data_IF_350751197770
#
_entry.id   IF_350751197770
#
_cell.length_a   1.000
_cell.length_b   1.000
_cell.length_c   1.000
_cell.angle_alpha   90.00
_cell.angle_beta   90.00
_cell.angle_gamma   90.00
#
_symmetry.space_group_name_H-M   'P 1'
#
loop_
_entity.id
_entity.type
_entity.pdbx_description
1 polymer ?
#
# COMPACT_ATOMS: atom_id res chain seq x y z
N UNK A 1 -14.88 -18.09 -4.46
CA UNK A 1 -13.65 -18.55 -4.94
C UNK A 1 -12.28 -17.58 -4.75
N UNK A 2 -12.85 -16.67 -5.05
CA UNK A 2 -11.33 -15.63 -4.64
C UNK A 2 -11.32 -15.97 -3.01
N UNK A 3 -11.40 -15.81 -2.32
CA UNK A 3 -11.08 -16.28 -0.73
C UNK A 3 -10.47 -17.38 -0.60
N UNK A 4 -9.90 -18.03 -1.09
CA UNK A 4 -8.97 -19.20 -1.34
C UNK A 4 -7.64 -18.40 -1.94
N UNK A 5 -7.90 -18.18 -3.02
CA UNK A 5 -6.39 -17.39 -3.54
C UNK A 5 -5.94 -16.03 -3.02
N UNK A 6 -7.00 -15.25 -2.14
CA UNK A 6 -6.28 -14.44 -1.28
C UNK A 6 -5.79 -14.98 0.21
N UNK A 7 -6.18 -15.91 0.88
CA UNK A 7 -5.30 -16.35 1.74
C UNK A 7 -4.22 -16.97 1.15
N UNK A 8 -3.66 -17.12 0.60
CA UNK A 8 -2.16 -17.39 -0.05
C UNK A 8 -1.54 -16.50 -0.32
N UNK A 9 -1.68 -14.92 -0.12
CA UNK A 9 -1.34 -14.24 -0.34
C UNK A 9 -0.59 -13.50 0.77
N UNK A 10 -1.42 -13.95 2.46
CA UNK A 10 -0.94 -13.52 3.26
C UNK A 10 0.55 -13.60 4.00
N UNK A 11 1.23 -12.89 4.22
CA UNK A 11 2.71 -13.16 4.48
C UNK A 11 2.73 -13.74 6.04
N UNK A 12 3.97 -14.26 6.31
CA UNK A 12 3.88 -15.05 7.49
C UNK A 12 3.77 -13.93 8.98
N UNK A 13 4.64 -13.28 8.58
CA UNK A 13 5.49 -12.20 9.57
C UNK A 13 3.89 -10.74 9.76
N UNK A 14 3.11 -11.24 8.73
CA UNK A 14 1.70 -9.74 8.64
C UNK A 14 0.83 -10.05 10.36
N UNK A 15 0.82 -9.24 10.59
CA UNK A 15 0.04 -9.08 12.04
C UNK A 15 -1.31 -9.13 11.92
N UNK A 16 -2.30 -9.94 12.50
CA UNK A 16 -3.65 -10.43 12.30
C UNK A 16 -5.00 -8.72 11.84
N UNK A 17 -4.49 -8.10 12.42
CA UNK A 17 -4.82 -7.02 12.10
C UNK A 17 -4.45 -6.00 10.66
N UNK A 18 -3.55 -6.39 10.26
CA UNK A 18 -3.15 -5.81 9.35
C UNK A 18 -3.31 -6.76 7.96
N UNK A 19 -3.31 -8.17 8.21
CA UNK A 19 -4.21 -9.37 7.30
C UNK A 19 -5.55 -9.15 6.90
N UNK A 20 -6.36 -8.83 8.00
CA UNK A 20 -7.50 -8.29 8.32
C UNK A 20 -8.09 -7.60 7.18
N UNK A 21 -7.36 -5.79 7.09
CA UNK A 21 -7.62 -5.16 6.46
C UNK A 21 -7.02 -5.13 5.33
N UNK A 22 -6.00 -5.90 4.93
CA UNK A 22 -5.45 -6.14 3.65
C UNK A 22 -6.71 -7.21 2.50
N UNK A 23 -6.67 -8.38 3.53
CA UNK A 23 -7.78 -9.03 2.98
C UNK A 23 -9.27 -8.75 2.16
N UNK A 24 -9.55 -7.66 3.00
CA UNK A 24 -10.45 -7.18 2.81
C UNK A 24 -10.33 -5.94 1.23
N UNK A 25 -9.08 -5.08 1.35
CA UNK A 25 -9.06 -4.52 0.07
C UNK A 25 -8.80 -5.44 -0.95
N UNK A 26 -8.29 -6.91 -1.21
CA UNK A 26 -7.98 -7.47 -1.71
C UNK A 26 -9.41 -8.55 -2.40
N UNK A 27 -9.90 -8.33 -1.46
CA UNK A 27 -11.43 -9.30 -2.01
C UNK A 27 -12.22 -8.23 -2.51
N UNK A 28 -12.20 -7.17 -2.49
CA UNK A 28 -13.05 -5.34 -2.60
C UNK A 28 -12.58 -5.54 -4.03
N UNK A 29 -11.27 -5.89 -4.78
CA UNK A 29 -10.93 -5.12 -5.61
C UNK A 29 -10.26 -6.46 -6.80
N UNK A 30 -10.98 -7.59 -6.17
CA UNK A 30 -10.76 -9.18 -6.91
C UNK A 30 -11.55 -8.78 -8.34
N UNK A 31 -10.40 -8.81 -9.30
CA UNK A 31 -10.67 -9.29 -10.99
C UNK A 31 -11.22 -7.92 -11.53
N UNK A 32 -10.81 -6.79 -10.83
CA UNK A 32 -10.97 -5.79 -11.46
C UNK A 32 -9.08 -5.02 -11.62
N UNK A 33 -8.23 -6.02 -11.05
CA UNK A 33 -6.91 -5.71 -11.42
C UNK A 33 -5.94 -7.31 -11.78
N UNK A 34 -5.29 -7.45 -12.36
CA UNK A 34 -4.53 -8.58 -12.46
C UNK A 34 -4.04 -9.03 -11.35
N UNK A 35 -3.30 -10.09 -10.52
CA UNK A 35 -3.22 -10.89 -9.33
C UNK A 35 -1.76 -9.97 -8.74
N UNK A 36 -1.03 -9.92 -9.83
CA UNK A 36 0.38 -8.91 -9.15
C UNK A 36 0.00 -7.89 -9.11
N UNK A 37 -0.45 -7.46 -9.77
CA UNK A 37 -0.87 -5.22 -9.33
C UNK A 37 -1.52 -5.63 -8.16
N UNK A 38 -2.67 -6.22 -8.08
CA UNK A 38 -3.77 -6.47 -6.97
C UNK A 38 -2.49 -6.73 -5.96
N UNK A 39 -2.09 -6.96 -5.84
CA UNK A 39 -1.07 -7.66 -4.53
C UNK A 39 -0.13 -6.48 -4.31
N UNK A 40 0.77 -6.07 -5.03
CA UNK A 40 1.22 -4.50 -5.33
C UNK A 40 0.93 -3.59 -4.55
N UNK A 41 -0.59 -3.10 -5.19
CA UNK A 41 -1.91 -2.24 -4.87
C UNK A 41 -1.88 -2.33 -3.18
N UNK A 42 -2.01 -3.84 -2.84
CA UNK A 42 -2.37 -4.10 -1.42
C UNK A 42 -1.39 -3.95 -0.74
N UNK A 43 -0.21 -3.92 -1.02
CA UNK A 43 0.68 -3.74 0.05
C UNK A 43 1.36 -2.27 0.22
N UNK A 44 1.15 -1.22 -0.88
CA UNK A 44 1.50 0.17 -0.43
C UNK A 44 0.12 0.73 -0.18
N UNK A 45 -0.93 -0.05 0.06
CA UNK A 45 -1.89 0.83 0.44
C UNK A 45 -2.01 0.37 2.16
N UNK A 46 -1.78 -0.65 2.64
CA UNK A 46 -1.55 -1.00 4.21
C UNK A 46 -0.05 -0.27 4.80
N UNK A 47 0.83 0.24 3.60
CA UNK A 47 1.87 0.79 4.17
C UNK A 47 1.44 2.27 4.57
N UNK A 48 0.93 3.28 3.43
CA UNK A 48 0.55 4.02 3.99
C UNK A 48 -0.93 4.41 4.98
N UNK A 49 -2.00 3.21 4.65
CA UNK A 49 -2.89 3.41 5.83
C UNK A 49 -1.83 3.23 7.68
N UNK A 50 -1.00 1.95 7.60
CA UNK A 50 -0.96 1.68 8.91
C UNK A 50 0.47 2.48 9.11
N UNK A 51 1.30 2.55 8.27
CA UNK A 51 2.72 3.93 9.12
C UNK A 51 2.11 5.71 8.43
N UNK A 52 1.52 5.68 7.85
CA UNK A 52 1.16 6.73 6.97
C UNK A 52 2.24 7.66 6.54
N UNK A 53 2.75 6.82 5.90
CA UNK A 53 4.00 6.97 4.71
C UNK A 53 2.78 7.47 3.48
N UNK A 54 3.21 8.87 3.44
CA UNK A 54 2.93 9.27 2.04
C UNK A 54 3.75 9.00 1.73
N UNK A 55 3.91 8.26 0.38
CA UNK A 55 5.20 7.78 -1.12
C UNK A 55 4.95 9.82 -1.36
N UNK A 56 5.95 10.11 -0.57
CA UNK A 56 6.32 11.51 -1.04
C UNK A 56 7.03 11.56 -2.73
N UNK A 57 5.66 11.84 -3.01
CA UNK A 57 6.14 12.05 -4.52
C UNK A 57 6.85 13.07 -4.73
N UNK A 58 8.10 12.68 -4.17
CA UNK A 58 9.17 13.46 -5.05
C UNK A 58 9.86 13.69 -6.55
N UNK A 59 8.71 14.31 -7.39
CA UNK A 59 8.88 14.74 -8.60
C UNK A 59 9.26 15.99 -8.26
N UNK A 60 10.17 16.67 -8.94
CA UNK A 60 11.49 17.38 -8.68
C UNK A 60 10.33 19.10 -8.56
N UNK A 61 11.10 19.59 -7.62
CA UNK A 61 11.23 21.42 -7.60
C UNK A 61 12.29 21.74 -6.74
N UNK A 62 13.69 21.45 -7.15
CA UNK A 62 14.41 22.45 -6.68
C UNK A 62 13.94 23.84 -7.11
N UNK A 63 13.96 24.74 -5.85
CA UNK A 63 13.95 26.06 -6.16
C UNK A 63 15.03 26.60 -5.06
N UNK A 64 15.89 26.81 -5.41
CA UNK A 64 16.90 27.89 -4.68
C UNK A 64 16.03 28.74 -3.82
N UNK A 65 16.92 29.38 -2.82
CA UNK A 65 16.22 30.36 -2.02
C UNK A 65 16.48 29.88 -0.39
N UNK A 66 18.12 30.03 -0.38
CA UNK A 66 18.50 30.26 0.75
C UNK A 66 18.45 32.42 0.70
N UNK A 67 17.40 32.77 1.93
CA UNK A 67 17.18 34.20 2.54
C UNK A 67 16.33 33.75 3.12
N UNK A 68 16.77 33.57 4.50
CA UNK A 68 16.50 34.67 5.33
C UNK A 68 17.20 34.48 6.90
N UNK A 69 18.24 35.08 6.97
CA UNK A 69 18.79 35.47 8.38
C UNK A 69 17.84 37.03 8.41
N UNK A 70 17.17 37.32 9.30
CA UNK A 70 16.90 38.26 9.96
C UNK A 70 16.32 37.78 11.15
#
# INVERSE_FOLDING_TARGET
MAEKEVEKLRQTHENDRHWQLRRQFLLNNWGLYEEKQLVSLSMVWSNVYFDGCVISTRAHGKSEGDVSRY
#
